data_IF_042203969573
#
_entry.id   IF_042203969573
#
_cell.length_a   1.000
_cell.length_b   1.000
_cell.length_c   1.000
_cell.angle_alpha   90.00
_cell.angle_beta   90.00
_cell.angle_gamma   90.00
#
_symmetry.space_group_name_H-M   'P 1'
#
loop_
_entity.id
_entity.type
_entity.pdbx_description
1 polymer ?
#
# COMPACT_ATOMS: atom_id res chain seq x y z
N UNK A 1 10.62 24.22 15.51
CA UNK A 1 9.60 24.25 15.03
C UNK A 1 8.63 22.96 15.38
N UNK A 2 7.32 22.98 15.75
CA UNK A 2 7.09 21.89 16.50
C UNK A 2 5.94 21.47 15.42
N UNK A 3 6.06 20.31 14.80
CA UNK A 3 5.15 19.76 13.89
C UNK A 3 4.34 18.92 14.45
N UNK A 4 2.78 19.28 14.18
CA UNK A 4 1.86 18.14 14.00
C UNK A 4 1.04 17.34 12.77
N UNK A 5 1.30 16.07 13.21
CA UNK A 5 0.98 15.14 12.40
C UNK A 5 -0.44 14.52 12.03
N UNK A 6 -1.24 14.35 10.95
CA UNK A 6 -1.89 13.66 11.10
C UNK A 6 -1.77 12.46 10.64
N UNK A 7 -2.88 11.25 11.21
CA UNK A 7 -2.74 9.78 10.47
C UNK A 7 -4.24 10.04 9.74
N UNK A 8 -4.21 10.17 8.36
CA UNK A 8 -5.65 10.68 7.02
C UNK A 8 -6.17 9.47 6.87
N UNK A 9 -6.14 8.24 7.54
CA UNK A 9 -6.95 6.76 7.95
C UNK A 9 -7.32 6.10 8.62
N UNK A 10 -8.11 5.48 8.55
CA UNK A 10 -7.63 4.36 9.92
C UNK A 10 -8.52 2.85 9.11
N UNK A 11 -8.41 2.24 9.92
CA UNK A 11 -8.47 0.60 8.99
C UNK A 11 -10.13 0.34 8.08
N UNK A 12 -10.96 0.97 8.97
CA UNK A 12 -12.78 0.87 8.28
C UNK A 12 -12.59 2.43 7.42
N UNK A 13 -12.01 2.53 6.95
CA UNK A 13 -11.87 3.59 5.94
C UNK A 13 -12.78 3.17 4.51
N UNK A 14 -13.94 3.68 4.34
CA UNK A 14 -14.63 3.17 3.67
C UNK A 14 -13.77 2.85 2.44
N UNK A 15 -14.17 1.91 1.09
CA UNK A 15 -13.49 1.25 -0.04
C UNK A 15 -14.56 2.05 -1.17
N UNK A 16 -14.57 3.30 -1.11
CA UNK A 16 -15.53 3.85 -2.06
C UNK A 16 -14.80 4.78 -3.30
N UNK A 17 -13.12 4.48 -3.51
CA UNK A 17 -12.02 5.19 -3.91
C UNK A 17 -12.05 7.00 -3.67
N UNK A 18 -12.39 7.58 -2.60
CA UNK A 18 -12.64 9.14 -2.57
C UNK A 18 -12.01 9.75 -1.53
N UNK A 19 -10.88 8.76 -0.94
CA UNK A 19 -10.15 9.09 0.03
C UNK A 19 -9.43 10.60 -0.32
N UNK A 20 -8.56 10.00 -1.82
CA UNK A 20 -7.42 11.29 -2.04
C UNK A 20 -8.15 12.41 -2.57
N UNK A 21 -9.49 12.31 -2.36
CA UNK A 21 -10.42 13.42 -3.20
C UNK A 21 -11.13 14.43 -2.14
N UNK A 22 -11.01 13.46 -0.37
CA UNK A 22 -11.24 14.17 0.87
C UNK A 22 -9.89 14.65 0.91
N UNK A 23 -8.97 14.24 0.65
CA UNK A 23 -7.88 14.73 1.39
C UNK A 23 -7.51 15.94 0.77
N UNK A 24 -7.85 15.73 -0.58
CA UNK A 24 -7.29 17.23 -1.44
C UNK A 24 -8.23 18.23 -1.32
N UNK A 25 -9.33 18.38 -1.00
CA UNK A 25 -10.37 18.91 -0.45
C UNK A 25 -10.19 19.46 0.56
N UNK A 26 -10.00 19.06 1.77
CA UNK A 26 -9.85 19.42 3.45
C UNK A 26 -7.92 19.92 2.71
N UNK A 27 -7.02 20.35 2.62
CA UNK A 27 -6.10 20.38 2.61
C UNK A 27 -5.71 21.42 3.35
N UNK A 28 -6.67 23.01 2.82
CA UNK A 28 -6.34 24.05 3.15
C UNK A 28 -6.91 24.68 4.80
N UNK A 29 -8.12 23.13 4.92
CA UNK A 29 -8.82 22.85 6.37
C UNK A 29 -7.42 22.74 7.53
N UNK A 30 -6.77 21.92 6.92
CA UNK A 30 -5.71 21.02 7.90
C UNK A 30 -4.78 21.83 8.35
N UNK A 31 -4.28 22.52 6.89
CA UNK A 31 -3.07 24.09 7.14
C UNK A 31 -3.79 24.75 8.31
N UNK A 32 -5.09 25.15 8.11
CA UNK A 32 -5.89 26.27 9.17
C UNK A 32 -5.82 25.79 10.53
N UNK A 33 -5.67 24.28 11.16
CA UNK A 33 -5.61 23.87 11.97
C UNK A 33 -4.01 23.44 12.48
N UNK A 34 -2.91 24.40 11.78
CA UNK A 34 -1.98 23.67 12.52
C UNK A 34 -1.34 22.48 11.64
N UNK A 35 -1.78 21.64 11.32
CA UNK A 35 -1.34 20.12 10.79
C UNK A 35 -0.46 20.29 9.69
N UNK A 36 1.05 20.43 10.30
CA UNK A 36 2.08 20.04 9.32
C UNK A 36 2.61 19.14 8.39
N UNK A 37 2.18 17.57 8.54
CA UNK A 37 2.55 16.43 8.37
C UNK A 37 1.07 15.41 7.95
N UNK A 38 1.15 15.06 6.74
CA UNK A 38 -0.26 14.14 6.87
C UNK A 38 0.01 12.68 6.32
N UNK A 39 -0.12 11.54 6.88
CA UNK A 39 0.38 10.39 6.87
C UNK A 39 -0.70 9.68 6.01
N UNK A 40 -0.45 8.83 5.05
CA UNK A 40 -1.71 8.58 4.44
C UNK A 40 -1.23 6.84 3.55
N UNK A 41 -2.36 6.42 3.39
CA UNK A 41 -2.39 4.50 3.51
C UNK A 41 -1.39 4.62 2.59
N UNK A 42 -1.10 3.06 2.49
CA UNK A 42 -0.53 2.90 1.26
C UNK A 42 -1.70 2.87 -0.33
N UNK A 43 -0.66 3.58 -1.25
CA UNK A 43 -1.03 3.83 -2.18
C UNK A 43 -1.66 2.98 -3.31
N UNK A 44 -0.74 2.33 -3.16
CA UNK A 44 -0.03 0.61 -4.20
C UNK A 44 -1.07 -0.10 -4.33
N UNK A 45 -1.50 -1.10 -5.39
CA UNK A 45 -2.41 -2.05 -5.64
C UNK A 45 -1.82 -3.25 -4.28
N UNK A 46 -2.99 -3.71 -3.40
CA UNK A 46 -3.32 -4.81 -2.92
C UNK A 46 -3.62 -5.82 -3.39
N UNK A 47 -3.43 -7.22 -2.93
CA UNK A 47 -4.32 -8.27 -2.91
C UNK A 47 -6.02 -8.37 -3.19
N UNK A 48 -6.28 -7.95 -1.89
CA UNK A 48 -7.94 -7.43 -1.77
C UNK A 48 -8.00 -6.45 -3.03
N UNK A 49 -7.13 -5.79 -3.96
CA UNK A 49 -8.09 -5.15 -4.98
C UNK A 49 -8.87 -3.74 -4.63
N UNK A 50 -9.47 -3.35 -5.22
CA UNK A 50 -10.47 -2.18 -4.18
C UNK A 50 -10.71 -2.31 -2.42
N UNK A 51 -10.76 -3.40 -2.13
CA UNK A 51 -11.25 -3.37 -0.68
C UNK A 51 -10.06 -3.63 0.30
N UNK A 52 -8.83 -3.84 -0.93
CA UNK A 52 -7.35 -3.98 0.39
C UNK A 52 -6.90 -2.73 1.19
N UNK A 53 -6.73 -2.77 2.19
CA UNK A 53 -6.39 -1.43 2.97
C UNK A 53 -4.51 -1.45 2.59
N UNK A 54 -4.24 -2.13 1.89
CA UNK A 54 -2.93 -1.69 1.38
C UNK A 54 -1.66 -2.69 2.05
N UNK A 55 -1.91 -3.43 3.34
CA UNK A 55 -1.01 -4.34 4.11
C UNK A 55 -0.95 -5.28 3.68
N UNK A 56 -1.60 -6.07 2.31
CA UNK A 56 -1.27 -7.16 1.38
C UNK A 56 -0.21 -6.67 0.16
N UNK A 57 0.47 -5.72 0.17
CA UNK A 57 1.16 -5.62 -1.22
C UNK A 57 1.58 -6.41 -2.14
N UNK A 58 0.60 -6.32 -3.44
CA UNK A 58 0.62 -7.11 -4.41
C UNK A 58 1.59 -6.42 -5.62
N UNK A 59 1.22 -4.91 -6.18
CA UNK A 59 1.96 -4.08 -6.79
C UNK A 59 1.99 -3.07 -6.67
N UNK A 60 3.78 -2.90 -6.09
CA UNK A 60 4.50 -1.63 -5.90
C UNK A 60 4.23 -0.11 -6.65
N UNK A 61 4.23 -0.71 -8.21
CA UNK A 61 4.36 0.53 -8.94
C UNK A 61 2.73 0.54 -9.81
N UNK A 62 1.82 0.19 -8.96
CA UNK A 62 0.49 0.19 -9.65
C UNK A 62 -0.38 0.72 -8.55
N UNK A 63 -0.33 2.39 -9.00
CA UNK A 63 -1.26 3.06 -7.93
C UNK A 63 -2.56 3.89 -8.64
N UNK A 64 -3.67 2.37 -8.80
CA UNK A 64 -4.08 2.66 -9.38
C UNK A 64 -5.00 2.82 -10.86
N UNK A 65 -4.47 2.41 -11.14
CA UNK A 65 -4.06 2.81 -12.91
C UNK A 65 -4.27 1.02 -13.60
N UNK A 66 -4.33 0.18 -13.26
CA UNK A 66 -4.14 -0.97 -14.24
C UNK A 66 -5.37 -1.88 -13.62
N UNK A 67 -6.30 -2.51 -14.16
CA UNK A 67 -7.01 -3.92 -13.62
C UNK A 67 -6.54 -5.14 -13.40
N UNK A 68 -6.46 -5.15 -11.88
CA UNK A 68 -6.03 -6.18 -11.47
C UNK A 68 -6.38 -6.46 -10.09
N UNK A 69 -6.59 -7.06 -9.88
CA UNK A 69 -7.11 -8.59 -8.35
C UNK A 69 -8.52 -7.84 -8.02
N UNK A 70 -9.44 -7.60 -9.12
CA UNK A 70 -10.53 -7.52 -9.73
C UNK A 70 -11.32 -5.79 -9.56
N UNK A 71 -9.74 -4.83 -9.35
CA UNK A 71 -10.36 -3.53 -9.79
C UNK A 71 -9.25 -2.38 -10.58
N UNK A 72 -9.70 -1.51 -11.28
CA UNK A 72 -8.41 -0.34 -11.48
C UNK A 72 -8.37 0.32 -10.48
N UNK A 73 -8.92 1.28 -9.67
CA UNK A 73 -8.73 1.92 -8.68
C UNK A 73 -8.04 0.77 -7.32
N UNK A 74 -7.45 1.90 -6.52
CA UNK A 74 -6.95 1.40 -5.21
C UNK A 74 -8.70 1.81 -4.43
N UNK A 75 -8.56 1.13 -3.11
CA UNK A 75 -9.54 1.12 -1.98
C UNK A 75 -9.70 2.66 -1.96
N UNK A 76 -8.67 3.45 -1.79
CA UNK A 76 -8.70 5.07 -1.65
C UNK A 76 -8.62 5.77 -2.96
N UNK A 77 -8.48 5.55 -4.04
CA UNK A 77 -8.79 6.29 -5.37
C UNK A 77 -7.50 5.50 -6.21
N UNK A 78 -7.59 6.61 -7.60
CA UNK A 78 -6.30 6.20 -8.54
C UNK A 78 -5.21 6.88 -8.37
N UNK A 79 -4.38 7.05 -9.47
CA UNK A 79 -3.22 7.53 -9.24
C UNK A 79 -3.28 9.33 -9.23
N UNK A 80 -4.52 9.48 -10.87
CA UNK A 80 -4.46 11.00 -10.76
C UNK A 80 -4.65 11.71 -9.48
N UNK A 81 -5.81 11.24 -8.46
CA UNK A 81 -6.56 11.51 -7.54
C UNK A 81 -5.35 11.66 -6.56
N UNK A 82 -4.64 10.73 -6.14
CA UNK A 82 -3.15 10.53 -5.29
C UNK A 82 -2.55 11.83 -5.57
N UNK A 83 -2.05 11.63 -6.79
CA UNK A 83 -1.02 12.83 -7.24
C UNK A 83 -1.25 14.55 -6.95
N UNK A 84 -3.25 14.40 -6.83
CA UNK A 84 -3.59 15.68 -6.82
C UNK A 84 -3.98 16.23 -5.57
N UNK A 85 -4.00 14.80 -4.68
CA UNK A 85 -4.19 15.31 -3.54
C UNK A 85 -2.81 15.37 -2.61
N UNK A 86 -1.73 14.99 -3.20
CA UNK A 86 -0.02 15.05 -2.79
C UNK A 86 0.39 16.83 -2.68
N UNK A 87 -0.30 17.40 -4.21
CA UNK A 87 0.13 18.51 -4.67
C UNK A 87 -0.92 19.29 -4.08
N UNK A 88 -2.33 19.06 -3.59
CA UNK A 88 -2.66 20.16 -2.86
C UNK A 88 -2.35 20.03 -1.55
N UNK A 89 -1.69 19.30 -0.48
CA UNK A 89 -1.22 19.19 0.83
C UNK A 89 0.01 20.20 0.37
N UNK A 90 0.89 19.87 -0.67
CA UNK A 90 2.00 20.93 -0.95
C UNK A 90 1.78 22.40 -1.01
N UNK A 91 1.17 22.38 -1.71
CA UNK A 91 0.48 23.70 -1.75
C UNK A 91 0.39 24.92 -0.70
N UNK A 92 -0.41 23.74 0.52
CA UNK A 92 -0.25 24.52 2.10
C UNK A 92 0.54 24.10 2.97
N UNK A 93 1.80 24.02 2.35
CA UNK A 93 3.11 23.40 3.46
C UNK A 93 2.98 22.22 4.49
N UNK A 94 1.86 21.43 3.76
CA UNK A 94 1.78 20.09 4.79
C UNK A 94 2.66 19.14 3.71
N UNK A 95 3.53 18.88 4.61
CA UNK A 95 4.30 17.57 4.43
C UNK A 95 3.55 15.96 4.08
N UNK A 96 3.77 15.21 2.97
CA UNK A 96 3.29 13.82 2.45
C UNK A 96 4.07 12.48 3.58
N UNK A 97 3.78 12.00 4.37
CA UNK A 97 4.35 10.84 4.48
C UNK A 97 3.63 9.64 4.44
N UNK A 98 4.57 8.96 3.39
CA UNK A 98 4.11 7.26 2.44
C UNK A 98 3.99 5.99 3.46
N UNK A 99 2.85 5.83 3.59
CA UNK A 99 2.89 4.26 3.91
C UNK A 99 3.31 3.46 3.01
N UNK A 100 4.54 2.56 3.16
CA UNK A 100 5.03 1.44 1.87
C UNK A 100 5.46 0.17 2.75
N UNK A 101 4.41 -1.11 2.52
CA UNK A 101 4.99 -1.64 2.65
C UNK A 101 6.26 -2.90 1.51
N UNK A 102 7.34 -3.10 2.35
CA UNK A 102 8.43 -3.40 1.69
C UNK A 102 9.00 -4.69 2.27
N UNK A 103 8.18 -5.39 3.26
CA UNK A 103 8.45 -6.46 3.68
C UNK A 103 8.39 -7.91 3.26
N UNK A 104 7.07 -7.48 2.36
CA UNK A 104 6.53 -8.92 1.98
C UNK A 104 5.52 -8.14 0.96
N UNK A 105 5.12 -9.70 0.10
CA UNK A 105 4.01 -9.43 -1.15
C UNK A 105 3.15 -10.10 -0.91
N UNK A 106 1.97 -10.46 -1.32
CA UNK A 106 0.61 -10.88 -1.19
C UNK A 106 -0.10 -11.48 -2.60
N UNK A 107 -0.77 -12.46 -2.84
CA UNK A 107 -1.19 -12.87 -3.74
C UNK A 107 -0.44 -13.19 -5.20
N UNK A 108 0.58 -14.11 -5.02
CA UNK A 108 0.94 -14.09 -6.54
C UNK A 108 0.39 -14.71 -7.45
N UNK A 109 0.49 -14.53 -8.66
CA UNK A 109 -0.68 -14.97 -9.94
C UNK A 109 -0.34 -16.61 -10.51
N UNK A 110 0.75 -17.10 -10.37
CA UNK A 110 1.53 -18.49 -10.26
C UNK A 110 2.06 -19.47 -9.22
N UNK A 111 2.30 -20.34 -9.42
CA UNK A 111 2.65 -21.12 -8.64
C UNK A 111 4.56 -21.37 -9.36
N UNK A 112 5.74 -21.38 -8.44
CA UNK A 112 6.60 -21.88 -8.96
C UNK A 112 7.38 -22.51 -7.84
N UNK A 113 8.05 -23.64 -8.05
CA UNK A 113 8.50 -24.36 -7.04
C UNK A 113 10.09 -23.69 -6.96
N UNK A 114 10.31 -23.83 -5.58
CA UNK A 114 11.74 -23.77 -5.25
C UNK A 114 12.57 -24.48 -3.60
N UNK A 115 13.30 -24.49 -3.29
CA UNK A 115 14.24 -25.13 -2.24
C UNK A 115 13.42 -24.32 -1.13
N UNK A 116 13.24 -25.03 -0.04
CA UNK A 116 13.20 -24.61 1.53
C UNK A 116 13.75 -25.36 2.54
N UNK A 117 14.10 -24.88 3.55
CA UNK A 117 14.92 -25.16 5.38
C UNK A 117 13.53 -25.07 5.99
N UNK A 118 13.46 -26.15 6.73
CA UNK A 118 12.87 -25.75 7.95
C UNK A 118 14.34 -24.69 9.10
N UNK A 119 13.78 -24.08 9.27
CA UNK A 119 14.31 -23.07 10.36
C UNK A 119 13.72 -23.30 11.84
N UNK A 120 14.35 -22.73 12.88
CA UNK A 120 14.36 -22.49 14.42
C UNK A 120 13.18 -21.63 14.36
N UNK A 121 12.49 -22.08 14.84
CA UNK A 121 11.21 -20.45 15.45
C UNK A 121 12.12 -19.72 16.33
N UNK A 122 12.80 -20.03 17.12
CA UNK A 122 13.68 -18.80 18.12
C UNK A 122 14.95 -18.15 17.26
N UNK A 123 15.48 -18.86 16.39
CA UNK A 123 16.51 -18.46 15.77
C UNK A 123 16.75 -19.01 14.31
N UNK A 124 16.23 -18.19 13.07
CA UNK A 124 15.73 -18.73 12.02
C UNK A 124 17.45 -18.52 10.89
N UNK A 125 18.73 -18.76 11.94
CA UNK A 125 19.50 -18.92 11.32
C UNK A 125 20.03 -20.50 11.99
N UNK A 126 19.27 -20.93 12.23
CA UNK A 126 19.37 -22.15 12.46
C UNK A 126 18.45 -22.88 11.70
N UNK A 127 19.26 -24.30 10.86
CA UNK A 127 18.44 -24.74 9.40
C UNK A 127 18.32 -26.05 11.02
N UNK A 128 17.08 -26.59 10.49
CA UNK A 128 16.83 -27.96 11.14
C UNK A 128 16.18 -28.84 10.01
N UNK A 129 16.68 -28.69 8.60
CA UNK A 129 16.27 -30.19 7.56
C UNK A 129 17.09 -28.90 6.40
N UNK A 130 17.81 -30.54 5.97
CA UNK A 130 18.21 -30.27 4.48
C UNK A 130 17.30 -29.63 3.14
N UNK A 131 17.88 -28.64 2.79
CA UNK A 131 16.55 -28.30 1.59
C UNK A 131 15.42 -29.40 0.88
N UNK A 132 14.54 -29.13 1.03
CA UNK A 132 13.41 -29.87 -0.14
C UNK A 132 12.66 -28.88 -0.96
N UNK A 133 11.73 -29.06 -1.94
CA UNK A 133 11.26 -28.59 -2.61
C UNK A 133 10.16 -28.58 -2.52
N UNK A 134 9.63 -27.17 -2.46
CA UNK A 134 7.90 -27.02 -2.18
C UNK A 134 7.29 -25.99 -3.40
N UNK A 135 6.25 -26.24 -3.57
CA UNK A 135 5.32 -25.69 -4.80
C UNK A 135 4.66 -24.66 -4.18
N UNK A 136 4.44 -22.91 -4.41
CA UNK A 136 3.95 -22.17 -3.67
C UNK A 136 3.23 -20.99 -4.65
N UNK A 137 2.12 -20.06 -4.39
CA UNK A 137 1.92 -19.00 -5.40
C UNK A 137 2.73 -17.71 -5.21
N UNK A 138 4.36 -18.07 -5.84
CA UNK A 138 4.98 -16.66 -5.77
C UNK A 138 5.41 -15.98 -6.62
N UNK A 139 5.38 -16.36 -7.67
CA UNK A 139 5.09 -15.88 -9.22
C UNK A 139 4.18 -14.59 -9.36
N UNK A 140 4.91 -13.29 -9.52
CA UNK A 140 4.19 -12.55 -9.87
C UNK A 140 4.23 -11.84 -11.46
N UNK A 141 3.43 -12.36 -12.24
CA UNK A 141 3.37 -11.81 -13.79
C UNK A 141 2.72 -10.34 -14.39
N UNK A 142 1.79 -9.85 -13.01
CA UNK A 142 0.58 -8.84 -13.40
C UNK A 142 0.33 -8.97 -14.42
N UNK A 143 -0.97 -9.31 -15.30
CA UNK A 143 -1.44 -9.72 -16.11
C UNK A 143 -2.00 -8.50 -16.81
N UNK A 144 -2.58 -7.70 -15.56
CA UNK A 144 -3.22 -6.38 -16.09
C UNK A 144 -2.78 -5.25 -16.35
N UNK A 145 -1.55 -5.24 -16.27
CA UNK A 145 -0.19 -4.35 -16.84
C UNK A 145 0.45 -4.23 -17.76
#
# INVERSE_FOLDING_TARGET
>A
MNGTMIQYFHWYTEGNGKLWEEVKNNAEYLADLGITMAWLPPAYKGNSGGNSVGYDPYDLFDLGEFDQKGSISTKYGNKKQYTEAVEALRKVNIGTIVDIVLNHKAGGDEKEKFNVYKVDPNNRLNFLSEPFEIESYTKFTFPGR
#
